data_IF_446563186694
#
_entry.id   IF_446563186694
#
_cell.length_a   1.000
_cell.length_b   1.000
_cell.length_c   1.000
_cell.angle_alpha   90.00
_cell.angle_beta   90.00
_cell.angle_gamma   90.00
#
_symmetry.space_group_name_H-M   'P 1'
#
loop_
_entity.id
_entity.type
_entity.pdbx_description
1 polymer ?
#
# COMPACT_ATOMS: atom_id res chain seq x y z
N UNK A 1 19.22 2.81 12.16
CA UNK A 1 18.50 2.70 10.48
C UNK A 1 16.94 2.72 10.58
N UNK A 2 16.34 3.92 11.09
CA UNK A 2 14.95 3.26 11.41
C UNK A 2 14.06 2.92 9.54
N UNK A 3 13.91 2.19 9.21
CA UNK A 3 13.02 1.91 7.78
C UNK A 3 11.61 1.97 8.27
N UNK A 4 11.18 3.55 8.02
CA UNK A 4 9.61 3.26 8.39
C UNK A 4 8.79 2.84 7.21
N UNK A 5 8.64 2.06 7.58
CA UNK A 5 7.63 1.15 6.86
C UNK A 5 6.58 2.07 7.02
N UNK A 6 5.94 2.10 5.64
CA UNK A 6 4.60 2.74 5.65
C UNK A 6 3.38 1.76 5.05
N UNK A 7 2.51 1.37 5.69
CA UNK A 7 1.40 0.69 5.19
C UNK A 7 0.18 1.32 4.86
N UNK A 8 -0.32 0.66 4.11
CA UNK A 8 -1.29 1.09 3.44
C UNK A 8 -2.42 -0.12 3.41
N UNK A 9 -3.75 0.43 4.08
CA UNK A 9 -4.97 -0.17 4.41
C UNK A 9 -6.13 0.20 3.05
N UNK A 10 -6.22 -1.28 2.52
CA UNK A 10 -7.57 -0.90 1.43
C UNK A 10 -8.76 -0.77 2.55
N UNK A 11 -9.32 0.40 1.93
CA UNK A 11 -11.32 0.21 2.39
C UNK A 11 -12.21 -0.47 1.91
N UNK A 12 -11.98 -0.44 0.32
CA UNK A 12 -12.81 -0.97 -0.29
C UNK A 12 -11.98 -2.04 -1.44
N UNK A 13 -12.94 -3.27 -1.62
CA UNK A 13 -12.94 -3.88 -2.71
C UNK A 13 -12.62 -3.45 -3.77
N UNK A 14 -11.35 -3.74 -4.85
CA UNK A 14 -11.55 -3.36 -6.53
C UNK A 14 -10.75 -4.52 -6.80
N UNK A 15 -11.21 -4.42 -7.94
CA UNK A 15 -10.78 -5.66 -9.17
C UNK A 15 -10.13 -4.95 -10.45
N UNK A 16 -8.89 -4.80 -11.02
CA UNK A 16 -8.83 -4.84 -12.12
C UNK A 16 -7.76 -5.49 -13.13
N UNK A 17 -8.33 -5.46 -14.54
CA UNK A 17 -6.94 -6.04 -14.72
C UNK A 17 -5.76 -4.91 -15.71
N UNK A 18 -4.71 -5.67 -15.03
CA UNK A 18 -3.14 -4.53 -15.27
C UNK A 18 -3.13 -5.10 -16.84
N UNK A 19 -2.06 -3.94 -17.18
CA UNK A 19 -1.76 -3.94 -18.49
C UNK A 19 -1.17 -5.91 -19.65
N UNK A 20 -1.10 -6.24 -18.32
CA UNK A 20 -0.41 -7.59 -18.71
C UNK A 20 -1.55 -8.90 -18.65
N UNK A 21 -2.13 -8.39 -18.58
CA UNK A 21 -3.32 -9.29 -18.62
C UNK A 21 -3.62 -10.01 -17.12
N UNK A 22 -2.78 -10.04 -16.55
CA UNK A 22 -3.28 -10.00 -14.83
C UNK A 22 -4.10 -9.66 -14.29
N UNK A 23 -4.97 -10.24 -13.40
CA UNK A 23 -6.30 -9.90 -12.92
C UNK A 23 -5.87 -9.76 -11.21
N UNK A 24 -5.48 -8.58 -10.75
CA UNK A 24 -5.44 -7.79 -10.09
C UNK A 24 -6.72 -7.46 -8.63
N UNK A 25 -6.53 -8.44 -8.00
CA UNK A 25 -8.02 -8.57 -7.15
C UNK A 25 -7.52 -7.87 -5.55
N UNK A 26 -8.13 -7.04 -5.27
CA UNK A 26 -7.58 -6.05 -4.16
C UNK A 26 -9.03 -6.31 -3.21
N UNK A 27 -8.62 -6.74 -1.67
CA UNK A 27 -9.85 -7.12 -1.29
C UNK A 27 -9.49 -5.82 0.18
N UNK A 28 -11.06 -5.16 0.83
CA UNK A 28 -10.69 -4.53 1.74
C UNK A 28 -10.21 -5.38 3.23
N UNK A 29 -9.43 -4.36 3.72
CA UNK A 29 -8.65 -4.92 5.22
C UNK A 29 -7.44 -5.53 4.73
N UNK A 30 -7.23 -5.66 3.21
CA UNK A 30 -5.88 -6.38 3.18
C UNK A 30 -4.47 -4.86 3.25
N UNK A 31 -3.45 -5.18 3.78
CA UNK A 31 -2.18 -4.13 3.99
C UNK A 31 -1.27 -4.38 3.15
N UNK A 32 -0.49 -3.45 2.51
CA UNK A 32 0.19 -2.83 1.23
C UNK A 32 1.20 -2.13 2.35
N UNK A 33 2.29 -2.71 2.22
CA UNK A 33 3.84 -1.99 1.96
C UNK A 33 4.17 -0.75 1.16
N UNK A 34 3.83 0.19 1.20
CA UNK A 34 4.23 1.39 0.60
C UNK A 34 5.49 1.35 0.19
N UNK A 35 6.63 1.63 -0.92
CA UNK A 35 7.90 1.52 -1.16
C UNK A 35 7.93 2.69 -1.84
N UNK A 36 7.51 3.70 -2.63
CA UNK A 36 7.79 4.68 -3.49
C UNK A 36 6.61 5.45 -3.49
N UNK A 37 6.17 6.57 -3.36
CA UNK A 37 5.16 7.51 -3.84
C UNK A 37 6.45 8.29 -4.93
N UNK A 38 6.37 7.78 -5.94
CA UNK A 38 7.17 7.88 -7.48
C UNK A 38 6.29 9.00 -8.46
N UNK A 39 4.65 9.02 -8.15
CA UNK A 39 3.45 9.70 -8.79
C UNK A 39 2.46 9.51 -8.40
N UNK A 40 1.44 10.91 -7.95
CA UNK A 40 0.14 11.06 -7.69
C UNK A 40 -1.29 10.00 -8.13
N UNK A 41 -0.30 9.23 -9.09
CA UNK A 41 -1.75 8.96 -10.01
C UNK A 41 -1.18 7.08 -9.61
N UNK A 42 -0.27 6.68 -9.29
CA UNK A 42 0.41 5.50 -9.21
C UNK A 42 0.97 5.20 -7.47
N UNK A 43 1.20 3.93 -6.72
CA UNK A 43 1.52 3.81 -5.93
C UNK A 43 2.40 2.58 -5.89
N UNK A 44 3.54 2.58 -5.97
CA UNK A 44 4.61 1.68 -6.03
C UNK A 44 4.09 0.53 -4.63
N UNK A 45 4.02 -0.49 -3.93
CA UNK A 45 3.29 -1.39 -3.28
C UNK A 45 3.97 -2.56 -2.96
N UNK A 46 4.00 -3.51 -2.25
CA UNK A 46 4.40 -5.11 -2.58
C UNK A 46 3.40 -5.50 -1.23
N UNK A 47 2.81 -6.87 -0.99
CA UNK A 47 2.06 -7.27 -0.19
C UNK A 47 2.25 -7.97 0.75
N UNK A 48 4.01 -8.47 0.39
CA UNK A 48 5.08 -8.78 1.89
C UNK A 48 5.83 -8.36 1.43
N UNK A 49 7.55 -8.44 2.43
CA UNK A 49 9.03 -8.22 2.14
C UNK A 49 9.30 -9.04 0.69
N UNK A 50 8.65 -10.15 0.85
CA UNK A 50 9.13 -11.27 -0.25
C UNK A 50 8.04 -11.37 -1.51
N UNK A 51 7.30 -10.64 -1.41
CA UNK A 51 6.70 -10.50 -2.54
C UNK A 51 6.69 -9.69 -3.42
N UNK A 52 6.62 -10.07 -4.89
CA UNK A 52 6.90 -9.02 -5.99
C UNK A 52 6.14 -8.19 -6.07
N UNK A 53 6.93 -6.33 -6.08
CA UNK A 53 6.18 -5.41 -5.90
C UNK A 53 5.15 -4.85 -7.08
N UNK A 54 4.19 -4.55 -7.06
CA UNK A 54 3.38 -3.84 -8.11
C UNK A 54 2.53 -2.31 -7.99
N UNK A 55 1.79 -1.83 -8.87
CA UNK A 55 1.54 -0.69 -9.04
C UNK A 55 0.37 -0.66 -8.48
N UNK A 56 -0.35 0.22 -7.83
CA UNK A 56 -1.90 -0.14 -7.85
C UNK A 56 -2.31 1.91 -7.80
N UNK A 57 -3.55 1.91 -8.61
CA UNK A 57 -3.97 3.30 -8.83
C UNK A 57 -4.06 3.64 -7.18
N UNK A 58 -3.92 5.11 -7.09
CA UNK A 58 -4.25 6.33 -6.00
C UNK A 58 -5.89 5.93 -5.89
N UNK A 59 -6.60 6.27 -6.99
CA UNK A 59 -7.88 6.36 -6.74
C UNK A 59 -8.58 4.90 -6.00
N UNK A 60 -8.05 3.93 -5.68
CA UNK A 60 -8.52 2.92 -5.12
C UNK A 60 -8.20 3.28 -3.62
N UNK A 61 -9.35 3.95 -2.78
CA UNK A 61 -9.56 4.62 -1.31
C UNK A 61 -8.56 3.26 -0.46
N UNK A 62 -6.97 4.05 -0.22
CA UNK A 62 -6.22 3.98 0.87
C UNK A 62 -6.28 4.27 2.36
N UNK A 63 -6.38 3.87 3.12
CA UNK A 63 -6.39 4.86 4.37
C UNK A 63 -4.69 4.32 4.57
N UNK A 64 -3.54 5.56 4.84
CA UNK A 64 -2.38 5.52 5.30
C UNK A 64 -2.02 5.16 6.53
N UNK A 65 -1.71 3.65 7.06
CA UNK A 65 -1.11 3.73 8.21
C UNK A 65 -0.08 3.38 8.35
N UNK A 66 0.40 4.96 8.57
CA UNK A 66 1.48 5.20 9.57
C UNK A 66 2.21 4.45 10.51
N UNK A 67 2.81 3.53 10.47
CA UNK A 67 3.53 3.17 12.03
C UNK A 67 3.67 3.60 12.86
N UNK A 68 2.81 3.82 14.12
CA UNK A 68 2.95 4.72 15.39
C UNK A 68 4.00 4.30 15.69
N UNK A 69 4.90 5.10 15.28
CA UNK A 69 6.26 4.70 16.31
C UNK A 69 6.86 5.51 16.73
N UNK A 70 5.93 7.14 17.20
CA UNK A 70 6.49 8.28 17.65
C UNK A 70 5.16 8.89 18.20
N UNK A 71 4.30 7.94 19.12
CA UNK A 71 3.24 8.80 19.86
C UNK A 71 2.94 8.51 21.41
N UNK A 72 4.25 7.33 21.72
CA UNK A 72 3.99 7.12 23.31
C UNK A 72 5.55 7.84 23.23
N UNK A 73 6.45 8.99 23.15
CA UNK A 73 7.03 9.73 24.17
C UNK A 73 6.81 11.00 23.95
N UNK A 74 6.19 11.21 25.09
CA UNK A 74 6.83 12.17 25.88
C UNK A 74 5.69 12.64 27.18
N UNK A 75 5.90 12.32 28.26
CA UNK A 75 4.99 13.30 29.20
C UNK A 75 3.76 12.38 29.53
#
# INVERSE_FOLDING_TARGET
MKVEETYVLVEYAFEYTSKDGQVITIKPNERYILLRRTNDHWWHVRKSKNSRPFYIPVSSVFTVLQSVGSLLSNC
#
